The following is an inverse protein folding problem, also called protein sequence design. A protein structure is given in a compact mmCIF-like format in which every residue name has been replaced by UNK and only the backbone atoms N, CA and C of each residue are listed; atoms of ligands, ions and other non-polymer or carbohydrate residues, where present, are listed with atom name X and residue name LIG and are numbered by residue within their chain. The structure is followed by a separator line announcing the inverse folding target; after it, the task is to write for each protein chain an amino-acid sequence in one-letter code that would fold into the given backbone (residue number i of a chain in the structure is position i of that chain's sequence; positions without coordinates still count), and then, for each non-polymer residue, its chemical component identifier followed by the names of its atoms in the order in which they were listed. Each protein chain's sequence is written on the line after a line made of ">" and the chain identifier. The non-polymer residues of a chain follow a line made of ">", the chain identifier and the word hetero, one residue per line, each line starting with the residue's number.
data_IF_887665358242
#
_entry.id   IF_887665358242
#
_cell.length_a   1.000
_cell.length_b   1.000
_cell.length_c   1.000
_cell.angle_alpha   90.00
_cell.angle_beta   90.00
_cell.angle_gamma   90.00
#
_symmetry.space_group_name_H-M   'P 1'
#
loop_
_entity.id
_entity.type
_entity.pdbx_description
1 polymer ?
#
# COMPACT_ATOMS: atom_id res chain seq x y z
N UNK A 1 -6.69 -37.38 18.97
CA UNK A 1 -5.27 -36.90 19.66
C UNK A 1 -5.02 -35.66 18.36
N UNK A 2 -4.21 -36.39 17.23
CA UNK A 2 -3.72 -35.03 15.80
C UNK A 2 -4.99 -34.32 15.53
N UNK A 3 -5.93 -34.06 15.36
CA UNK A 3 -6.97 -33.47 14.95
C UNK A 3 -7.11 -32.11 15.97
N UNK A 4 -7.24 -32.70 17.20
CA UNK A 4 -6.53 -31.36 18.52
C UNK A 4 -5.78 -30.96 18.24
N UNK A 5 -4.62 -31.33 18.17
CA UNK A 5 -3.45 -30.52 17.98
C UNK A 5 -3.39 -29.79 17.06
N UNK A 6 -4.03 -30.27 15.68
CA UNK A 6 -3.72 -29.31 14.32
C UNK A 6 -4.76 -27.88 14.52
N UNK A 7 -6.30 -28.34 14.98
CA UNK A 7 -7.18 -27.71 15.00
C UNK A 7 -6.68 -26.09 16.24
N UNK A 8 -5.47 -26.61 17.47
CA UNK A 8 -5.36 -25.55 17.84
C UNK A 8 -4.01 -24.59 17.60
N UNK A 9 -3.27 -25.58 16.89
CA UNK A 9 -2.25 -24.89 15.90
C UNK A 9 -3.05 -24.30 15.02
N UNK A 10 -4.47 -24.35 14.52
CA UNK A 10 -4.65 -23.14 13.08
C UNK A 10 -5.01 -21.85 13.74
N UNK A 11 -5.88 -22.18 15.59
CA UNK A 11 -6.39 -21.13 16.22
C UNK A 11 -5.52 -20.29 16.71
N UNK A 12 -4.52 -20.84 17.10
CA UNK A 12 -3.30 -20.03 17.50
C UNK A 12 -2.59 -19.01 16.42
N UNK A 13 -2.30 -19.87 15.40
CA UNK A 13 -1.68 -19.45 13.99
C UNK A 13 -2.96 -18.06 13.50
N UNK A 14 -4.23 -18.33 13.69
CA UNK A 14 -4.86 -17.59 13.05
C UNK A 14 -5.26 -15.99 14.27
N UNK A 15 -5.16 -16.74 15.91
CA UNK A 15 -4.96 -15.37 16.30
C UNK A 15 -3.50 -14.42 16.54
N UNK A 16 -2.45 -14.98 16.09
CA UNK A 16 -1.08 -14.44 15.73
C UNK A 16 -1.29 -14.09 14.53
N UNK A 17 -1.42 -13.89 13.44
CA UNK A 17 -1.93 -13.25 12.42
C UNK A 17 -2.86 -12.17 12.43
N UNK A 18 -4.27 -12.64 13.37
CA UNK A 18 -4.67 -11.49 13.68
C UNK A 18 -4.06 -9.99 14.61
N UNK A 19 -3.45 -10.55 15.33
CA UNK A 19 -2.25 -9.65 16.57
C UNK A 19 -1.62 -8.64 15.62
N UNK A 20 -0.69 -9.17 14.55
CA UNK A 20 0.03 -8.47 13.73
C UNK A 20 -0.83 -7.39 12.72
N UNK A 21 -1.76 -7.54 12.78
CA UNK A 21 -2.53 -6.53 11.75
C UNK A 21 -3.14 -4.97 12.86
N UNK A 22 -2.61 -5.17 13.51
CA UNK A 22 -3.02 -3.65 14.79
C UNK A 22 -2.15 -3.18 13.85
N UNK A 23 -3.03 -2.07 13.46
CA UNK A 23 -1.95 -0.77 12.80
C UNK A 23 -1.87 0.15 13.53
N UNK A 24 -0.86 0.50 13.94
CA UNK A 24 -0.04 1.71 14.86
C UNK A 24 0.17 2.58 13.75
N UNK A 25 0.08 3.84 13.97
CA UNK A 25 0.11 4.81 13.05
C UNK A 25 1.34 4.10 12.43
N UNK A 26 1.09 4.55 10.97
CA UNK A 26 2.10 4.27 9.29
C UNK A 26 3.56 5.38 9.76
N UNK A 27 4.10 5.02 10.82
CA UNK A 27 5.54 5.90 10.98
C UNK A 27 6.15 5.60 10.26
N UNK A 28 6.49 6.95 9.27
CA UNK A 28 7.88 6.42 7.79
C UNK A 28 8.78 5.83 8.80
N UNK A 29 9.60 4.89 8.37
CA UNK A 29 10.67 4.44 8.54
C UNK A 29 11.92 4.96 8.83
N UNK A 30 12.10 6.18 9.15
CA UNK A 30 13.00 6.73 9.22
C UNK A 30 12.33 7.88 10.55
N UNK A 31 12.53 7.62 12.00
CA UNK A 31 12.02 8.53 12.96
C UNK A 31 12.34 9.91 13.05
N UNK A 32 13.80 9.72 12.87
CA UNK A 32 14.60 10.58 12.74
C UNK A 32 14.37 11.84 11.53
N UNK A 33 13.60 12.11 10.26
CA UNK A 33 13.79 12.55 9.43
C UNK A 33 11.73 13.69 10.06
N UNK A 34 11.64 12.60 10.65
CA UNK A 34 9.74 12.79 10.85
C UNK A 34 9.97 13.68 11.83
N UNK A 35 10.88 13.71 13.11
CA UNK A 35 11.20 14.00 14.20
C UNK A 35 11.74 15.51 14.00
N UNK A 36 12.88 15.39 13.28
CA UNK A 36 13.24 16.73 12.67
C UNK A 36 12.45 17.61 12.22
N UNK A 37 11.48 17.20 11.31
CA UNK A 37 10.62 18.18 10.47
C UNK A 37 9.20 18.45 11.32
N UNK A 38 9.10 17.94 12.56
CA UNK A 38 7.64 18.30 13.25
C UNK A 38 8.58 18.77 14.45
N UNK A 39 9.76 18.86 14.93
CA UNK A 39 10.36 19.74 15.87
C UNK A 39 10.31 21.28 15.04
N UNK A 40 11.04 21.20 13.66
CA UNK A 40 11.54 22.81 13.18
C UNK A 40 9.97 23.34 12.93
N UNK A 41 8.40 22.62 12.33
CA UNK A 41 7.81 23.42 12.65
C UNK A 41 7.13 23.57 13.82
N UNK A 42 7.25 22.86 15.38
CA UNK A 42 7.00 23.34 16.36
C UNK A 42 8.17 24.85 17.07
N UNK A 43 8.96 24.65 16.48
CA UNK A 43 9.93 26.22 17.00
C UNK A 43 9.87 27.34 15.61
N UNK A 44 8.51 27.27 14.73
CA UNK A 44 8.42 28.45 14.20
C UNK A 44 8.81 28.13 12.45
N UNK A 45 9.91 27.29 12.04
CA UNK A 45 10.19 26.56 11.02
C UNK A 45 9.01 26.11 10.08
N UNK A 46 9.18 26.38 8.76
CA UNK A 46 8.30 25.51 7.79
C UNK A 46 8.54 24.17 7.36
N UNK A 47 9.97 23.75 7.56
CA UNK A 47 10.69 22.40 7.63
C UNK A 47 10.04 21.15 7.44
N UNK A 48 9.07 20.81 6.75
CA UNK A 48 8.05 19.45 7.44
C UNK A 48 6.89 20.08 7.13
N UNK A 49 6.23 21.31 6.52
CA UNK A 49 4.86 21.17 6.16
C UNK A 49 4.27 20.46 4.94
N UNK A 50 3.37 19.92 4.88
CA UNK A 50 2.99 19.18 3.56
C UNK A 50 3.47 17.32 3.81
N UNK A 51 4.48 17.02 5.03
CA UNK A 51 5.22 15.95 5.16
C UNK A 51 4.09 14.56 5.07
N UNK A 52 2.69 14.67 4.99
CA UNK A 52 1.73 14.21 5.05
C UNK A 52 1.23 13.79 3.65
N UNK A 53 1.19 14.97 3.08
CA UNK A 53 0.88 15.29 1.31
C UNK A 53 1.54 14.13 0.67
N UNK A 54 2.97 14.38 0.89
CA UNK A 54 4.15 13.82 0.19
C UNK A 54 3.96 11.93 0.80
N UNK A 55 3.91 11.60 1.52
CA UNK A 55 3.70 10.22 2.19
C UNK A 55 2.69 9.34 1.48
N UNK A 56 1.57 9.99 1.75
CA UNK A 56 0.36 9.45 0.53
C UNK A 56 0.74 9.94 -0.95
N UNK A 57 0.79 11.15 -1.35
CA UNK A 57 1.72 11.05 -2.63
C UNK A 57 2.20 9.55 -3.49
N UNK A 58 3.38 9.46 -2.39
CA UNK A 58 4.24 8.31 -2.70
C UNK A 58 3.59 6.95 -2.75
N UNK A 59 2.71 7.01 -1.85
CA UNK A 59 1.94 5.50 -1.58
C UNK A 59 1.08 5.42 -2.41
N UNK A 60 0.52 6.53 -3.00
CA UNK A 60 -1.30 6.30 -4.21
C UNK A 60 -0.03 6.38 -6.06
N UNK A 61 0.93 6.53 -5.74
CA UNK A 61 1.77 6.48 -7.45
C UNK A 61 1.68 5.40 -7.85
N UNK A 62 2.14 3.91 -6.95
CA UNK A 62 2.68 2.76 -7.78
C UNK A 62 1.41 2.08 -8.04
N UNK A 63 -0.04 2.43 -7.21
CA UNK A 63 -1.17 1.79 -7.36
C UNK A 63 -1.71 2.14 -8.66
N UNK A 64 -1.95 3.89 -8.72
CA UNK A 64 -2.34 4.41 -10.13
C UNK A 64 -1.51 4.46 -11.51
N UNK A 65 0.06 3.81 -11.01
CA UNK A 65 0.65 3.24 -12.57
C UNK A 65 0.27 1.62 -12.97
N UNK A 66 0.09 0.87 -11.55
CA UNK A 66 0.20 0.03 -12.19
C UNK A 66 -1.41 -0.23 -12.32
N UNK A 67 -2.09 0.24 -12.10
CA UNK A 67 -4.07 0.57 -12.64
C UNK A 67 -3.75 1.32 -14.21
N UNK A 68 -3.26 2.25 -14.22
CA UNK A 68 -2.79 2.86 -15.82
C UNK A 68 -2.70 1.92 -16.62
N UNK A 69 -1.00 1.05 -16.18
CA UNK A 69 -0.90 0.03 -17.21
C UNK A 69 -1.39 -0.79 -17.36
N UNK A 70 -2.20 -1.31 -16.41
CA UNK A 70 -3.20 -2.38 -16.43
C UNK A 70 -4.29 -2.01 -17.81
N UNK A 71 -5.09 -0.88 -17.58
CA UNK A 71 -6.13 -0.58 -18.26
C UNK A 71 -5.57 0.07 -19.51
N UNK A 72 -4.31 0.10 -19.97
CA UNK A 72 -3.40 0.71 -21.02
C UNK A 72 -3.52 -0.31 -22.11
N UNK A 73 -3.28 -1.84 -21.38
CA UNK A 73 -2.93 -2.93 -22.18
C UNK A 73 -4.15 -3.80 -22.19
N UNK A 74 -5.35 -3.42 -21.43
CA UNK A 74 -6.26 -4.83 -21.81
C UNK A 74 -6.98 -3.96 -22.85
N UNK A 75 -7.01 -2.12 -22.72
CA UNK A 75 -7.68 -1.38 -23.93
C UNK A 75 -7.22 -1.64 -24.84
N UNK A 76 -5.77 -1.94 -25.36
CA UNK A 76 -5.12 -2.37 -26.42
C UNK A 76 -5.78 -3.95 -27.05
N UNK A 77 -5.13 -4.63 -26.33
CA UNK A 77 -5.96 -6.14 -26.49
C UNK A 77 -7.40 -6.07 -27.14
N UNK A 78 -8.14 -5.42 -26.11
CA UNK A 78 -9.31 -5.32 -26.97
C UNK A 78 -9.63 -4.48 -28.36
N UNK A 79 -8.68 -3.72 -28.92
CA UNK A 79 -8.84 -3.04 -30.39
C UNK A 79 -7.80 -3.95 -31.12
N UNK A 80 -7.50 -5.48 -30.84
CA UNK A 80 -6.92 -6.31 -31.67
C UNK A 80 -7.80 -7.47 -31.63
N UNK A 81 -8.40 -7.35 -31.16
CA UNK A 81 -9.73 -8.20 -31.30
C UNK A 81 -10.78 -7.85 -32.27
N UNK A 82 -11.24 -6.22 -31.52
CA UNK A 82 -12.34 -6.15 -32.56
C UNK A 82 -12.10 -5.57 -33.95
N UNK A 83 -10.53 -5.40 -34.17
CA UNK A 83 -9.44 -5.38 -35.34
C UNK A 83 -9.69 -6.50 -36.13
N UNK A 84 -9.45 -7.75 -35.41
CA UNK A 84 -9.41 -9.25 -36.51
C UNK A 84 -10.93 -9.07 -36.76
N UNK A 85 -12.17 -9.40 -35.96
CA UNK A 85 -13.50 -9.70 -36.31
C UNK A 85 -13.49 -8.71 -37.25
N UNK A 86 -13.24 -7.26 -37.36
CA UNK A 86 -13.49 -6.87 -38.59
C UNK A 86 -12.89 -6.82 -39.45
N UNK A 87 -12.14 -7.59 -39.99
CA UNK A 87 -10.93 -7.77 -40.90
C UNK A 87 -11.17 -8.98 -41.62
N UNK A 88 -12.06 -10.28 -40.96
CA UNK A 88 -12.36 -11.39 -41.33
C UNK A 88 -13.84 -11.76 -41.83
#
# INVERSE_FOLDING_TARGET
>A
MKYHITKWLSIIALAFTLSITTTSEVQAQCPMCRMSAESNLKNGGTDGRGLNNGILYMLATPYLLVGLVGFLWWRNRRKEEEGEEIGA
#
